data_IF_432805419567
#
_entry.id   IF_432805419567
#
_cell.length_a   1.000
_cell.length_b   1.000
_cell.length_c   1.000
_cell.angle_alpha   90.00
_cell.angle_beta   90.00
_cell.angle_gamma   90.00
#
_symmetry.space_group_name_H-M   'P 1'
#
loop_
_entity.id
_entity.type
_entity.pdbx_description
1 polymer ?
#
# COMPACT_ATOMS: atom_id res chain seq x y z
N UNK A 1 -12.91 -10.33 16.81
CA UNK A 1 -12.30 -10.65 18.29
C UNK A 1 -10.64 -11.45 18.03
N UNK A 2 -10.16 -10.47 18.50
CA UNK A 2 -8.95 -10.70 19.01
C UNK A 2 -8.79 -10.70 20.32
N UNK A 3 -8.45 -12.13 20.15
CA UNK A 3 -8.37 -13.07 21.76
C UNK A 3 -7.21 -12.07 22.64
N UNK A 4 -7.87 -11.18 23.43
CA UNK A 4 -6.75 -10.50 24.61
C UNK A 4 -6.53 -11.65 25.47
N UNK A 5 -5.44 -12.21 25.27
CA UNK A 5 -4.88 -13.43 26.15
C UNK A 5 -4.02 -12.78 27.30
N UNK A 6 -4.70 -12.84 28.83
CA UNK A 6 -4.51 -12.69 29.47
C UNK A 6 -2.96 -12.77 30.51
N UNK A 7 -2.32 -11.52 31.02
CA UNK A 7 -0.55 -12.19 31.63
C UNK A 7 0.11 -10.73 30.81
N UNK A 8 0.27 -10.33 32.27
CA UNK A 8 1.15 -9.19 32.50
C UNK A 8 2.62 -9.50 31.56
N UNK A 9 2.91 -9.37 30.58
CA UNK A 9 4.30 -9.37 30.23
C UNK A 9 4.48 -8.01 29.78
N UNK A 10 4.93 -6.86 30.28
CA UNK A 10 5.42 -5.31 30.56
C UNK A 10 5.67 -5.26 28.97
N UNK A 11 5.16 -4.09 28.11
CA UNK A 11 6.21 -4.08 26.54
C UNK A 11 7.23 -3.68 27.13
N UNK A 12 7.97 -3.40 27.94
CA UNK A 12 9.54 -2.48 28.43
C UNK A 12 10.68 -3.48 28.35
N UNK A 13 10.39 -4.82 28.24
CA UNK A 13 11.19 -5.74 28.06
C UNK A 13 11.97 -5.73 26.24
N UNK A 14 11.30 -5.09 25.52
CA UNK A 14 12.12 -6.07 24.35
C UNK A 14 13.22 -4.87 23.89
N UNK A 15 14.12 -5.31 23.46
CA UNK A 15 15.87 -5.02 23.05
C UNK A 15 15.68 -4.23 21.95
N UNK A 16 16.33 -3.08 21.79
CA UNK A 16 16.56 -2.28 21.00
C UNK A 16 17.40 -2.96 19.44
N UNK A 17 17.76 -4.02 20.09
CA UNK A 17 18.61 -4.69 18.43
C UNK A 17 17.67 -5.90 18.03
N UNK A 18 16.68 -5.97 18.71
CA UNK A 18 15.90 -6.91 18.60
C UNK A 18 15.13 -6.31 17.26
N UNK A 19 14.47 -5.27 17.91
CA UNK A 19 13.92 -4.32 16.92
C UNK A 19 14.47 -3.80 15.05
N UNK A 20 16.11 -3.91 15.71
CA UNK A 20 16.91 -3.22 14.18
C UNK A 20 17.19 -4.27 13.07
N UNK A 21 17.09 -5.80 14.41
CA UNK A 21 16.79 -7.30 13.80
C UNK A 21 15.67 -7.04 12.56
N UNK A 22 14.50 -6.67 12.85
CA UNK A 22 13.38 -6.85 12.27
C UNK A 22 12.93 -5.66 11.06
N UNK A 23 14.07 -4.82 11.31
CA UNK A 23 13.74 -3.91 10.68
C UNK A 23 14.68 -4.11 9.28
N UNK A 24 16.04 -4.33 9.72
CA UNK A 24 16.79 -5.02 8.65
C UNK A 24 16.46 -5.95 7.67
N UNK A 25 16.45 -7.16 8.33
CA UNK A 25 16.45 -8.30 8.08
C UNK A 25 15.04 -8.85 7.14
N UNK A 26 14.28 -7.93 7.67
CA UNK A 26 12.56 -8.33 7.67
C UNK A 26 12.12 -7.19 6.32
N UNK A 27 13.23 -6.15 6.47
CA UNK A 27 13.10 -4.80 5.64
C UNK A 27 11.36 -3.74 6.63
N UNK A 28 10.71 -4.49 7.70
CA UNK A 28 9.80 -3.67 7.89
C UNK A 28 9.08 -2.40 8.57
N UNK A 29 8.45 -1.60 8.20
CA UNK A 29 8.99 -0.44 8.80
C UNK A 29 8.58 -0.61 9.82
N UNK A 30 8.67 1.14 10.91
CA UNK A 30 8.65 0.90 12.38
C UNK A 30 6.76 0.96 12.35
N UNK A 31 5.96 1.37 11.64
CA UNK A 31 4.38 1.05 11.81
C UNK A 31 4.14 -0.07 11.91
N UNK A 32 4.58 -1.14 11.10
CA UNK A 32 4.57 -2.68 11.00
C UNK A 32 5.13 -3.47 12.37
N UNK A 33 6.20 -3.15 12.44
CA UNK A 33 6.96 -3.56 13.92
C UNK A 33 5.91 -3.28 15.34
N UNK A 34 5.69 -1.58 15.26
CA UNK A 34 4.98 -1.52 16.32
C UNK A 34 3.67 -2.25 16.34
N UNK A 35 2.88 -2.93 14.89
CA UNK A 35 1.76 -4.11 15.17
C UNK A 35 1.73 -4.92 15.63
N UNK A 36 2.95 -5.70 14.81
CA UNK A 36 4.06 -7.11 15.39
C UNK A 36 4.00 -6.88 17.11
N UNK A 37 4.71 -6.24 17.04
CA UNK A 37 5.04 -6.28 18.96
C UNK A 37 4.45 -5.19 20.47
N UNK A 38 2.93 -4.88 19.68
CA UNK A 38 2.35 -3.83 20.44
C UNK A 38 2.86 -3.09 21.16
N UNK A 39 4.21 -2.08 19.97
CA UNK A 39 4.67 -1.24 21.00
C UNK A 39 4.18 0.19 20.49
N UNK A 40 3.79 1.27 20.71
CA UNK A 40 3.91 2.44 20.01
C UNK A 40 5.04 2.53 18.79
N UNK A 41 4.77 2.73 17.86
CA UNK A 41 5.29 3.65 16.82
C UNK A 41 6.61 4.47 16.86
N UNK A 42 6.25 5.07 17.73
CA UNK A 42 7.35 6.07 18.92
C UNK A 42 8.55 4.84 19.71
N UNK A 43 7.79 4.26 20.09
CA UNK A 43 8.46 3.63 20.91
C UNK A 43 9.60 2.47 20.07
N UNK A 44 9.16 2.19 19.02
CA UNK A 44 9.60 1.75 17.81
C UNK A 44 10.80 2.50 17.46
N UNK A 45 10.64 3.75 17.29
CA UNK A 45 11.74 4.53 16.73
C UNK A 45 12.50 5.67 17.22
N UNK A 46 11.86 5.36 18.45
CA UNK A 46 13.39 5.63 19.75
C UNK A 46 14.61 4.52 20.16
N UNK A 47 13.68 3.42 19.89
CA UNK A 47 14.93 2.18 19.97
C UNK A 47 15.69 1.73 19.08
N UNK A 48 14.94 2.46 17.87
CA UNK A 48 16.18 2.40 16.45
C UNK A 48 16.91 3.19 16.81
N UNK A 49 16.88 4.22 16.78
CA UNK A 49 17.48 5.14 17.00
C UNK A 49 18.50 5.08 18.48
N UNK A 50 18.82 4.47 19.52
CA UNK A 50 19.25 4.24 20.11
C UNK A 50 20.36 3.10 19.55
N UNK A 51 19.86 2.55 18.91
CA UNK A 51 21.32 1.58 18.19
C UNK A 51 21.66 2.01 16.74
N UNK A 52 21.34 3.68 16.58
CA UNK A 52 22.15 3.79 15.10
C UNK A 52 20.93 3.99 13.82
N UNK A 53 20.28 3.35 13.58
CA UNK A 53 19.25 2.82 12.80
C UNK A 53 18.46 4.46 13.09
N UNK A 54 18.68 5.03 11.23
CA UNK A 54 17.60 6.36 10.93
C UNK A 54 17.50 6.09 9.67
N UNK A 55 15.92 7.07 9.44
CA UNK A 55 15.25 6.68 8.06
C UNK A 55 15.91 6.26 6.99
N UNK A 56 15.23 4.88 7.00
CA UNK A 56 15.78 4.18 5.95
C UNK A 56 14.96 4.37 4.40
N UNK A 57 15.83 4.05 3.15
CA UNK A 57 15.14 4.65 1.99
C UNK A 57 13.86 4.39 1.99
N UNK A 58 13.07 4.72 1.49
CA UNK A 58 11.34 4.62 0.71
C UNK A 58 11.63 3.58 -0.67
N UNK A 59 11.02 2.83 0.09
CA UNK A 59 10.77 1.06 -0.80
C UNK A 59 9.05 1.14 -1.41
N UNK A 60 9.32 0.86 -2.73
CA UNK A 60 7.77 0.24 -3.29
C UNK A 60 7.57 -0.88 -3.49
N UNK A 61 8.29 -1.94 -2.67
CA UNK A 61 8.02 -3.13 -2.14
C UNK A 61 6.49 -3.36 -1.93
N UNK A 62 5.94 -4.41 -2.68
CA UNK A 62 4.37 -4.71 -1.88
C UNK A 62 4.34 -5.07 -0.59
N UNK A 63 4.84 -5.27 -0.15
CA UNK A 63 5.21 -5.72 1.87
C UNK A 63 5.22 -4.38 2.49
N UNK A 64 6.58 -3.31 2.12
CA UNK A 64 6.99 -2.37 2.36
C UNK A 64 6.74 -0.91 1.21
N UNK A 65 5.57 -0.78 1.09
CA UNK A 65 5.12 0.79 0.49
C UNK A 65 5.18 1.56 0.84
N UNK A 66 6.32 2.43 0.90
CA UNK A 66 6.52 3.51 1.67
C UNK A 66 6.08 5.18 1.03
N UNK A 67 5.39 4.84 0.05
CA UNK A 67 4.78 6.29 -0.56
C UNK A 67 3.66 6.48 -0.36
N UNK A 68 3.10 7.87 -0.31
CA UNK A 68 1.72 8.36 -0.20
C UNK A 68 0.89 7.81 -1.21
N UNK A 69 0.97 7.73 -2.52
CA UNK A 69 0.16 7.47 -3.30
C UNK A 69 0.63 6.03 -4.27
N UNK A 70 0.09 5.07 -4.11
CA UNK A 70 -0.17 3.35 -4.24
C UNK A 70 -0.57 3.59 -6.16
N UNK A 71 -0.29 2.50 -6.94
CA UNK A 71 -0.85 2.50 -8.03
C UNK A 71 -1.92 2.38 -8.22
N UNK A 72 -3.14 2.88 -9.04
CA UNK A 72 -4.29 2.93 -9.22
C UNK A 72 -4.90 1.54 -8.77
N UNK A 73 -6.00 1.00 -8.76
CA UNK A 73 -6.63 -0.13 -8.18
C UNK A 73 -5.93 -0.91 -6.84
N UNK A 74 -4.55 -0.07 -5.84
CA UNK A 74 -4.22 -0.40 -4.74
C UNK A 74 -4.07 0.72 -3.72
N UNK A 75 -4.85 -0.09 -2.63
CA UNK A 75 -4.27 1.17 -1.19
C UNK A 75 -3.18 0.51 -0.61
N UNK A 76 -2.96 1.62 0.50
CA UNK A 76 -1.89 1.07 1.46
C UNK A 76 -2.26 0.78 2.83
N UNK A 77 -2.21 -0.23 3.39
CA UNK A 77 -2.45 -0.65 4.52
C UNK A 77 -1.36 -0.97 5.56
N UNK A 78 -0.86 -0.12 6.39
CA UNK A 78 0.21 -0.28 7.19
C UNK A 78 1.46 -0.47 6.70
N UNK A 79 1.90 0.12 5.63
CA UNK A 79 2.84 -0.15 4.49
C UNK A 79 2.79 -1.08 3.74
N UNK A 80 1.55 -2.21 3.49
CA UNK A 80 1.44 -3.23 2.91
C UNK A 80 0.75 -2.61 1.50
N UNK A 81 0.67 -3.11 0.12
CA UNK A 81 0.41 -2.54 -1.25
C UNK A 81 -1.11 -3.88 -1.03
N UNK A 82 -2.33 -3.37 -0.43
CA UNK A 82 -2.99 -3.89 -0.91
C UNK A 82 -4.62 -4.02 -1.88
N UNK A 83 -5.21 -4.76 -2.47
CA UNK A 83 -5.76 -4.51 -3.19
C UNK A 83 -7.15 -3.34 -2.72
N UNK A 84 -6.99 -2.50 -3.39
CA UNK A 84 -8.26 -1.66 -3.55
C UNK A 84 -10.28 -2.10 -4.35
N UNK A 85 -10.66 -2.58 -3.22
CA UNK A 85 -11.98 -3.23 -4.37
C UNK A 85 -12.77 -2.53 -4.85
N UNK A 86 -13.07 -1.17 -4.90
CA UNK A 86 -13.62 -0.47 -6.03
C UNK A 86 -12.70 0.23 -6.71
N UNK A 87 -11.46 0.56 -7.17
CA UNK A 87 -10.45 0.69 -8.29
C UNK A 87 -10.37 -0.71 -8.53
N UNK A 88 -10.32 -1.82 -8.14
CA UNK A 88 -10.04 -2.82 -9.53
C UNK A 88 -11.46 -3.22 -9.65
N UNK A 89 -12.71 -3.08 -9.53
CA UNK A 89 -14.02 -2.92 -10.39
C UNK A 89 -13.61 -2.17 -11.43
N UNK A 90 -12.94 -0.81 -11.57
CA UNK A 90 -13.07 -0.06 -12.68
C UNK A 90 -11.71 -0.48 -13.93
N UNK A 91 -10.59 -0.99 -12.94
CA UNK A 91 -9.69 -2.03 -13.66
C UNK A 91 -10.37 -3.06 -14.53
N UNK A 92 -11.20 -3.73 -13.70
CA UNK A 92 -11.86 -4.86 -14.75
C UNK A 92 -12.28 -4.07 -15.77
N UNK A 93 -13.68 -3.41 -16.07
CA UNK A 93 -14.32 -2.50 -16.85
C UNK A 93 -13.31 -2.05 -17.81
N UNK A 94 -11.74 -1.30 -17.40
CA UNK A 94 -10.97 -0.37 -18.43
C UNK A 94 -10.27 -1.76 -18.85
N UNK A 95 -10.31 -2.85 -18.40
CA UNK A 95 -9.24 -4.19 -19.18
C UNK A 95 -10.57 -4.68 -20.01
N UNK A 96 -11.49 -4.95 -19.59
CA UNK A 96 -12.89 -5.47 -20.02
C UNK A 96 -12.99 -4.69 -22.09
N UNK A 97 -12.94 -3.44 -21.55
CA UNK A 97 -12.85 -2.43 -22.85
C UNK A 97 -12.25 -2.21 -23.50
N UNK A 98 -10.57 -2.50 -23.55
CA UNK A 98 -9.63 -2.81 -24.16
C UNK A 98 -9.52 -4.35 -24.95
N UNK A 99 -9.62 -5.14 -24.33
CA UNK A 99 -9.98 -6.62 -24.71
C UNK A 99 -11.21 -6.55 -26.12
N UNK A 100 -12.06 -5.76 -25.95
CA UNK A 100 -13.20 -5.60 -26.81
C UNK A 100 -12.32 -4.14 -28.06
N UNK A 101 -11.06 -4.09 -28.19
CA UNK A 101 -10.56 -3.41 -28.81
C UNK A 101 -10.77 -1.58 -28.76
N UNK A 102 -11.49 -1.32 -27.85
CA UNK A 102 -11.57 0.22 -27.83
C UNK A 102 -10.10 0.76 -26.99
N UNK A 103 -9.63 1.92 -27.94
CA UNK A 103 -8.96 2.84 -27.27
C UNK A 103 -8.43 3.28 -26.40
N UNK A 104 -7.51 3.66 -25.67
CA UNK A 104 -7.66 4.62 -24.38
C UNK A 104 -7.96 5.82 -24.12
N UNK A 105 -8.23 6.39 -25.49
CA UNK A 105 -9.27 8.45 -25.81
C UNK A 105 -10.64 7.32 -25.49
N UNK A 106 -11.39 6.07 -26.42
CA UNK A 106 -12.73 5.94 -26.00
C UNK A 106 -12.89 5.28 -24.66
N UNK A 107 -11.99 4.67 -24.02
CA UNK A 107 -12.42 3.86 -23.14
C UNK A 107 -12.74 5.46 -21.54
N UNK A 108 -11.52 6.46 -22.17
CA UNK A 108 -11.55 7.54 -20.79
C UNK A 108 -12.97 8.06 -21.10
N UNK A 109 -13.61 8.16 -22.13
CA UNK A 109 -15.08 8.81 -22.56
C UNK A 109 -16.12 8.31 -22.06
N UNK A 110 -16.04 6.86 -22.36
CA UNK A 110 -17.14 5.76 -21.84
C UNK A 110 -16.99 5.81 -19.95
N UNK A 111 -15.90 6.12 -19.28
CA UNK A 111 -15.96 6.39 -17.74
C UNK A 111 -16.33 7.55 -17.39
N UNK A 112 -15.73 8.66 -18.27
CA UNK A 112 -16.51 10.25 -17.96
C UNK A 112 -18.04 10.31 -18.23
N UNK A 113 -18.49 9.66 -19.13
CA UNK A 113 -19.86 9.60 -19.32
C UNK A 113 -20.66 8.86 -18.24
N UNK A 114 -20.09 7.16 -17.60
CA UNK A 114 -20.29 6.61 -16.69
C UNK A 114 -20.25 7.46 -15.67
N UNK A 115 -19.66 8.77 -15.01
CA UNK A 115 -19.58 9.44 -13.75
C UNK A 115 -18.73 8.27 -13.37
N UNK A 116 -17.50 7.51 -13.51
CA UNK A 116 -16.47 6.96 -12.91
C UNK A 116 -15.75 7.41 -12.13
N UNK A 117 -15.86 7.99 -10.81
CA UNK A 117 -14.60 9.00 -10.54
C UNK A 117 -13.35 8.65 -10.58
N UNK A 118 -12.31 9.09 -10.77
CA UNK A 118 -10.39 9.07 -10.85
C UNK A 118 -10.54 9.40 -9.34
N UNK A 119 -9.46 8.26 -8.71
CA UNK A 119 -9.12 8.49 -7.65
C UNK A 119 -8.80 10.08 -6.70
N UNK A 120 -8.35 10.73 -7.34
CA UNK A 120 -8.35 12.46 -6.85
C UNK A 120 -9.40 13.37 -7.40
N UNK A 121 -10.43 12.33 -7.86
CA UNK A 121 -11.45 13.25 -8.42
C UNK A 121 -10.66 13.88 -10.10
N UNK A 122 -11.77 14.23 -10.73
CA UNK A 122 -11.68 14.89 -11.80
C UNK A 122 -11.90 13.63 -13.08
N UNK A 123 -11.48 14.21 -14.72
CA UNK A 123 -11.93 13.02 -15.71
C UNK A 123 -11.45 12.34 -15.57
N UNK A 124 -11.49 11.31 -16.33
CA UNK A 124 -10.17 10.14 -16.92
C UNK A 124 -9.83 10.62 -18.13
N UNK A 125 -8.60 10.42 -18.67
CA UNK A 125 -7.92 10.97 -19.96
C UNK A 125 -6.91 10.00 -20.37
N UNK A 126 -6.77 9.80 -21.24
CA UNK A 126 -6.31 9.02 -22.15
C UNK A 126 -5.36 8.26 -21.44
N UNK A 127 -4.16 9.30 -21.20
CA UNK A 127 -2.88 8.74 -19.87
C UNK A 127 -2.62 7.92 -18.88
N UNK A 128 -4.36 8.36 -17.92
CA UNK A 128 -4.78 7.59 -16.68
C UNK A 128 -5.09 6.31 -17.31
N UNK A 129 -5.79 6.63 -18.57
CA UNK A 129 -6.19 4.89 -18.87
C UNK A 129 -4.95 3.95 -19.25
N UNK A 130 -4.14 4.58 -19.91
CA UNK A 130 -2.86 4.07 -20.28
C UNK A 130 -1.89 3.50 -19.34
N UNK A 131 -1.96 4.25 -18.48
CA UNK A 131 -1.20 3.99 -17.18
C UNK A 131 -1.77 2.80 -16.10
N UNK A 132 -2.64 2.68 -16.39
CA UNK A 132 -3.64 1.64 -15.80
C UNK A 132 -3.78 0.28 -16.59
N UNK A 133 -3.73 0.29 -18.07
CA UNK A 133 -3.54 -1.26 -18.87
C UNK A 133 -2.30 -1.68 -18.47
N UNK A 134 -1.05 -0.05 -18.87
CA UNK A 134 0.07 -0.80 -19.02
C UNK A 134 0.76 -1.69 -17.45
N UNK A 135 -0.20 -1.23 -16.34
CA UNK A 135 0.24 -1.94 -15.08
C UNK A 135 -0.35 -2.99 -14.60
N UNK A 136 -1.83 -3.44 -15.35
CA UNK A 136 -2.49 -4.76 -15.01
C UNK A 136 -3.14 -5.49 -16.25
N UNK A 137 -2.48 -5.43 -17.13
CA UNK A 137 -2.15 -6.13 -18.52
C UNK A 137 -1.63 -7.34 -18.12
N UNK A 138 -2.37 -8.45 -18.52
CA UNK A 138 -1.79 -9.61 -17.84
C UNK A 138 -1.60 -10.26 -16.00
N UNK A 139 -2.37 -9.25 -15.30
CA UNK A 139 -2.42 -9.54 -13.52
C UNK A 139 -3.59 -9.94 -13.21
N UNK A 140 -4.97 -9.66 -13.90
CA UNK A 140 -6.11 -9.73 -13.81
C UNK A 140 -7.01 -10.51 -14.80
#
# INVERSE_FOLDING_TARGET
MFDFIEGTHLPRKIPPEFIAEIYEKEGLSAQQISERIGLSKQAVLHRLRKVGVRNGRRGRAPDNYRYRNPPFGYKVVIGQLKLNSSEIRVVRLVLKLANEGKTSKCIAGILNERKVPARRGGPWDRARVKRVLQRWRGKV
#
